data_IF_028119763296
#
_entry.id   IF_028119763296
#
_cell.length_a   1.000
_cell.length_b   1.000
_cell.length_c   1.000
_cell.angle_alpha   90.00
_cell.angle_beta   90.00
_cell.angle_gamma   90.00
#
_symmetry.space_group_name_H-M   'P 1'
#
loop_
_entity.id
_entity.type
_entity.pdbx_description
1 polymer ?
#
# COMPACT_ATOMS: atom_id res chain seq x y z
N UNK A 1 -18.86 8.12 -44.04
CA UNK A 1 -17.79 7.69 -43.42
C UNK A 1 -18.53 7.07 -41.74
N UNK A 2 -18.72 5.98 -41.36
CA UNK A 2 -19.48 5.85 -39.80
C UNK A 2 -18.61 4.68 -39.71
N UNK A 3 -17.17 4.58 -39.81
CA UNK A 3 -16.66 3.38 -39.08
C UNK A 3 -16.94 3.10 -37.83
N UNK A 4 -17.72 2.25 -37.31
CA UNK A 4 -18.20 1.60 -36.38
C UNK A 4 -17.01 1.81 -34.79
N UNK A 5 -17.32 2.70 -34.22
CA UNK A 5 -16.57 2.14 -32.81
C UNK A 5 -16.78 1.35 -32.06
N UNK A 6 -16.78 -0.40 -32.51
CA UNK A 6 -16.87 -1.14 -32.02
C UNK A 6 -16.33 -0.96 -30.33
N UNK A 7 -17.02 -1.23 -29.59
CA UNK A 7 -15.94 -1.14 -28.32
C UNK A 7 -15.07 -2.36 -27.91
N UNK A 8 -13.95 -1.65 -27.34
CA UNK A 8 -13.12 -2.39 -27.25
C UNK A 8 -13.15 -4.38 -26.65
N UNK A 9 -13.18 -5.11 -27.31
CA UNK A 9 -13.42 -6.43 -26.47
C UNK A 9 -12.86 -6.81 -24.98
N UNK A 10 -13.17 -7.64 -24.10
CA UNK A 10 -12.63 -7.88 -22.81
C UNK A 10 -11.02 -8.75 -23.10
N UNK A 11 -10.92 -9.50 -23.97
CA UNK A 11 -9.91 -9.94 -24.47
C UNK A 11 -8.82 -8.92 -24.53
N UNK A 12 -9.01 -7.35 -25.31
CA UNK A 12 -8.27 -6.77 -26.11
C UNK A 12 -7.73 -5.72 -24.67
N UNK A 13 -8.62 -5.84 -23.72
CA UNK A 13 -8.42 -5.04 -22.40
C UNK A 13 -7.48 -5.55 -21.32
N UNK A 14 -7.71 -6.69 -21.25
CA UNK A 14 -6.77 -8.20 -20.87
C UNK A 14 -5.33 -7.91 -20.99
N UNK A 15 -5.42 -8.12 -22.37
CA UNK A 15 -3.73 -7.58 -23.18
C UNK A 15 -3.35 -6.68 -22.72
N UNK A 16 -4.02 -5.68 -22.95
CA UNK A 16 -3.41 -4.20 -22.70
C UNK A 16 -3.01 -4.61 -21.20
N UNK A 17 -3.86 -5.05 -20.48
CA UNK A 17 -3.45 -4.68 -19.10
C UNK A 17 -2.28 -5.37 -18.43
N UNK A 18 -2.41 -6.82 -19.39
CA UNK A 18 -1.40 -7.78 -18.89
C UNK A 18 0.39 -7.36 -18.35
N UNK A 19 1.17 -6.92 -18.93
CA UNK A 19 2.04 -5.76 -18.78
C UNK A 19 2.07 -6.07 -17.03
N UNK A 20 0.89 -5.59 -16.29
CA UNK A 20 1.04 -5.07 -15.32
C UNK A 20 1.04 -6.68 -13.76
N UNK A 21 0.51 -7.72 -14.87
CA UNK A 21 0.62 -8.88 -14.11
C UNK A 21 2.07 -9.59 -14.26
N UNK A 22 2.89 -9.10 -15.15
CA UNK A 22 4.32 -9.75 -15.64
C UNK A 22 4.91 -9.30 -14.61
N UNK A 23 4.59 -7.82 -14.41
CA UNK A 23 5.30 -6.60 -13.31
C UNK A 23 5.34 -7.42 -11.82
N UNK A 24 4.45 -7.88 -11.49
CA UNK A 24 3.73 -8.23 -10.00
C UNK A 24 4.14 -9.70 -10.17
N UNK A 25 4.29 -10.55 -11.09
CA UNK A 25 5.26 -11.67 -10.94
C UNK A 25 6.88 -11.32 -10.74
N UNK A 26 7.69 -10.42 -11.61
CA UNK A 26 8.67 -10.24 -11.83
C UNK A 26 8.90 -9.43 -10.26
N UNK A 27 8.41 -8.46 -9.65
CA UNK A 27 8.17 -7.82 -8.51
C UNK A 27 8.51 -9.50 -6.94
N UNK A 28 7.54 -9.69 -7.44
CA UNK A 28 7.21 -10.91 -6.64
C UNK A 28 8.65 -11.98 -6.35
N UNK A 29 8.92 -12.06 -7.81
CA UNK A 29 10.70 -13.34 -7.62
C UNK A 29 11.55 -11.82 -6.88
N UNK A 30 11.58 -11.14 -7.34
CA UNK A 30 12.62 -10.08 -7.01
C UNK A 30 12.90 -9.62 -5.18
N UNK A 31 11.75 -9.49 -4.85
CA UNK A 31 11.68 -9.79 -3.45
C UNK A 31 12.27 -10.77 -2.69
N UNK A 32 12.01 -11.66 -3.48
CA UNK A 32 12.55 -12.94 -2.91
C UNK A 32 12.00 -13.18 -1.81
N UNK A 33 10.54 -13.35 -0.90
CA UNK A 33 9.87 -13.11 0.34
C UNK A 33 10.43 -14.82 0.93
N UNK A 34 10.27 -15.69 -0.30
CA UNK A 34 10.04 -17.18 -0.11
C UNK A 34 11.60 -17.47 0.70
N UNK A 35 12.76 -16.85 0.27
CA UNK A 35 13.99 -17.06 0.99
C UNK A 35 14.55 -16.50 2.16
N UNK A 36 13.67 -15.20 1.71
CA UNK A 36 13.97 -13.90 3.80
C UNK A 36 13.01 -14.72 4.86
N UNK A 37 12.07 -15.72 4.24
CA UNK A 37 11.31 -16.50 5.62
C UNK A 37 11.96 -17.91 5.92
N UNK A 38 12.68 -17.93 4.78
CA UNK A 38 13.17 -19.70 4.69
C UNK A 38 14.42 -19.66 5.71
N UNK A 39 15.49 -18.58 5.01
CA UNK A 39 16.96 -18.52 5.19
C UNK A 39 17.23 -17.55 6.25
N UNK A 40 16.36 -16.79 7.12
CA UNK A 40 16.41 -16.62 8.31
C UNK A 40 15.24 -16.31 9.32
N UNK A 41 16.06 -16.15 10.37
CA UNK A 41 14.63 -16.02 11.74
C UNK A 41 14.11 -15.46 11.39
N UNK A 42 12.32 -15.17 11.79
CA UNK A 42 11.92 -13.91 12.26
C UNK A 42 12.54 -12.80 12.40
N UNK A 43 12.14 -11.55 12.03
CA UNK A 43 12.72 -10.38 12.12
C UNK A 43 12.21 -9.92 14.03
N UNK A 44 11.57 -10.11 14.65
CA UNK A 44 10.82 -10.42 15.81
C UNK A 44 11.96 -11.49 16.74
N UNK A 45 12.34 -12.72 16.57
CA UNK A 45 12.86 -14.18 16.96
C UNK A 45 13.32 -13.53 18.22
N UNK A 46 14.09 -12.29 18.70
CA UNK A 46 15.06 -12.06 19.87
C UNK A 46 14.03 -10.99 20.48
N UNK A 47 12.89 -9.95 20.18
CA UNK A 47 12.07 -9.16 20.78
C UNK A 47 12.98 -8.36 20.91
N UNK A 48 14.00 -8.14 20.03
CA UNK A 48 14.84 -6.59 20.02
C UNK A 48 14.81 -6.53 18.76
N UNK A 49 15.09 -5.08 18.02
CA UNK A 49 15.79 -4.98 17.17
C UNK A 49 17.21 -4.43 17.55
N UNK A 50 18.54 -4.21 17.28
CA UNK A 50 19.70 -4.61 17.22
C UNK A 50 20.53 -4.18 15.80
N UNK A 51 20.90 -3.12 15.77
CA UNK A 51 21.99 -2.56 15.42
C UNK A 51 23.72 -2.38 15.87
N UNK A 52 24.37 -1.95 14.89
CA UNK A 52 25.86 -1.44 15.37
C UNK A 52 26.44 -0.52 16.82
N UNK A 53 25.25 0.04 16.82
CA UNK A 53 25.12 1.54 17.62
C UNK A 53 23.92 1.82 18.77
N UNK A 54 23.14 0.41 18.91
CA UNK A 54 21.90 0.38 19.90
C UNK A 54 20.93 -0.57 19.55
N UNK A 55 20.22 -0.64 20.54
CA UNK A 55 19.27 -1.56 20.50
C UNK A 55 17.95 -0.94 21.18
N UNK A 56 16.57 -1.57 20.50
CA UNK A 56 15.19 -1.18 20.56
C UNK A 56 14.28 -2.01 21.21
N UNK A 57 13.47 -2.54 22.44
CA UNK A 57 13.08 -3.66 22.52
C UNK A 57 11.59 -3.70 21.55
N UNK A 58 11.17 -4.73 21.14
CA UNK A 58 10.17 -4.79 19.78
C UNK A 58 8.63 -4.80 21.00
N UNK A 59 7.86 -3.89 20.40
CA UNK A 59 6.22 -3.69 21.05
C UNK A 59 5.67 -5.07 21.13
N UNK A 60 5.52 -5.68 21.94
CA UNK A 60 4.77 -6.71 21.66
C UNK A 60 2.94 -7.10 21.54
N UNK A 61 2.83 -6.04 22.10
CA UNK A 61 1.29 -5.62 22.51
C UNK A 61 0.95 -4.10 22.00
N UNK A 62 0.40 -3.88 20.88
CA UNK A 62 -0.03 -2.51 20.36
C UNK A 62 -1.52 -2.22 20.20
N UNK A 63 -2.10 -3.25 18.83
CA UNK A 63 -3.43 -3.05 18.60
C UNK A 63 -4.00 -3.68 19.67
N UNK A 64 -3.93 -3.94 21.04
CA UNK A 64 -4.91 -4.83 21.63
C UNK A 64 -5.55 -5.91 20.98
N UNK A 65 -5.36 -6.70 19.78
CA UNK A 65 -6.07 -7.70 19.23
C UNK A 65 -4.51 -8.30 19.00
N UNK A 66 -4.16 -9.60 19.79
CA UNK A 66 -3.43 -10.68 19.40
C UNK A 66 -2.89 -11.22 17.83
N UNK A 67 -3.62 -11.57 17.34
CA UNK A 67 -3.98 -11.75 15.76
C UNK A 67 -3.17 -10.34 14.66
N UNK A 68 -3.72 -9.12 15.00
CA UNK A 68 -2.76 -8.02 14.82
C UNK A 68 -1.57 -7.75 14.54
N UNK A 69 -1.64 -8.20 16.29
CA UNK A 69 0.28 -7.66 17.23
C UNK A 69 0.87 -8.81 16.85
N UNK A 70 0.54 -10.36 15.92
CA UNK A 70 1.57 -10.82 15.59
C UNK A 70 1.88 -10.56 14.14
N UNK A 71 0.50 -10.46 13.15
CA UNK A 71 0.86 -10.35 11.80
C UNK A 71 1.69 -9.16 11.65
N UNK A 72 1.49 -8.02 12.14
CA UNK A 72 2.40 -7.20 11.82
C UNK A 72 3.40 -6.76 12.38
N UNK A 73 3.76 -7.52 13.53
CA UNK A 73 5.40 -7.17 14.48
C UNK A 73 6.62 -7.49 13.57
N UNK A 74 6.62 -8.63 12.34
CA UNK A 74 8.01 -8.73 11.75
C UNK A 74 7.60 -7.70 10.55
N UNK A 75 6.56 -7.53 10.13
CA UNK A 75 6.74 -5.91 8.88
C UNK A 75 6.84 -4.69 9.43
N UNK A 76 6.47 -4.51 10.84
CA UNK A 76 6.89 -3.35 11.38
C UNK A 76 8.48 -3.89 11.74
N UNK A 77 9.21 -4.64 12.01
CA UNK A 77 10.67 -4.76 12.21
C UNK A 77 11.56 -4.24 10.59
N UNK A 78 10.52 -5.33 9.85
CA UNK A 78 11.00 -4.69 8.51
C UNK A 78 11.58 -3.09 8.59
N UNK A 79 10.68 -2.21 8.57
CA UNK A 79 10.77 -0.96 8.31
C UNK A 79 12.03 -0.52 9.42
N UNK A 80 12.38 -1.06 10.15
CA UNK A 80 13.01 -0.48 10.73
C UNK A 80 14.51 -0.09 10.73
N UNK A 81 15.10 -0.35 9.67
CA UNK A 81 16.10 0.50 8.96
C UNK A 81 16.07 1.71 8.86
N UNK A 82 14.68 2.07 8.14
CA UNK A 82 14.39 3.12 7.11
C UNK A 82 13.90 3.92 8.90
N UNK A 83 13.15 3.73 9.55
CA UNK A 83 12.15 4.72 10.46
C UNK A 83 13.03 4.84 11.74
N UNK A 84 14.16 3.73 11.95
CA UNK A 84 14.88 4.02 12.73
C UNK A 84 16.40 4.96 12.86
N UNK A 85 16.15 5.51 11.13
CA UNK A 85 17.27 5.49 10.66
C UNK A 85 19.41 4.95 10.81
N UNK A 86 19.13 3.79 11.34
CA UNK A 86 20.66 3.11 11.15
C UNK A 86 20.73 2.96 9.79
N UNK A 87 19.87 3.22 8.53
CA UNK A 87 20.41 3.17 7.21
C UNK A 87 20.17 4.64 6.56
N UNK A 88 20.85 5.25 6.17
CA UNK A 88 20.36 6.57 5.82
C UNK A 88 19.92 6.98 5.04
N UNK A 89 20.59 6.10 3.56
CA UNK A 89 20.07 5.91 2.51
C UNK A 89 18.29 4.81 2.29
N UNK A 90 18.26 4.31 2.98
CA UNK A 90 17.03 3.33 2.98
C UNK A 90 15.64 4.69 3.48
N UNK A 91 16.64 5.16 4.59
CA UNK A 91 15.72 6.44 5.34
C UNK A 91 15.25 6.97 4.16
N UNK A 92 16.07 8.02 3.41
CA UNK A 92 15.77 9.23 2.63
C UNK A 92 14.75 8.58 1.45
N UNK A 93 15.19 7.22 0.82
CA UNK A 93 14.43 6.29 -0.21
C UNK A 93 12.98 6.24 0.22
N UNK A 94 13.13 5.68 0.94
CA UNK A 94 11.71 5.06 2.15
C UNK A 94 10.80 6.64 2.29
N UNK A 95 11.22 7.11 2.95
CA UNK A 95 10.45 8.48 3.18
C UNK A 95 9.68 9.45 1.80
N UNK A 96 10.36 9.05 0.45
CA UNK A 96 9.56 9.54 -0.26
C UNK A 96 8.44 8.53 -0.66
N UNK A 97 9.22 7.07 -0.69
CA UNK A 97 8.24 6.17 -1.17
C UNK A 97 7.36 6.25 -0.67
N UNK A 98 6.88 6.59 1.21
CA UNK A 98 5.88 6.59 2.02
C UNK A 98 4.88 7.71 1.46
N UNK A 99 5.53 8.66 1.41
CA UNK A 99 5.14 10.14 0.72
C UNK A 99 3.78 9.52 -0.12
N UNK A 100 5.08 8.97 -1.48
CA UNK A 100 3.91 8.69 -2.38
C UNK A 100 2.82 8.18 -2.74
N UNK A 101 3.08 7.08 -1.60
CA UNK A 101 1.71 5.88 -0.95
C UNK A 101 0.69 6.94 -0.53
N UNK A 102 0.60 7.98 0.07
CA UNK A 102 -0.27 8.66 0.49
C UNK A 102 -0.84 9.50 -0.70
N UNK A 103 -0.45 9.61 -1.50
CA UNK A 103 -0.91 10.39 -2.92
C UNK A 103 -1.56 9.34 -3.63
N UNK A 104 -0.68 8.05 -3.97
CA UNK A 104 -1.41 7.25 -4.74
C UNK A 104 -2.90 6.49 -3.84
N UNK A 105 -2.94 6.55 -2.69
CA UNK A 105 -3.82 6.25 -2.05
C UNK A 105 -5.23 7.46 -1.84
N UNK A 106 -5.13 8.38 -1.89
CA UNK A 106 -6.01 9.34 -2.05
C UNK A 106 -6.75 9.25 -3.27
N UNK A 107 -5.29 9.19 -4.68
CA UNK A 107 -6.57 8.73 -6.04
C UNK A 107 -7.11 7.73 -6.06
N UNK A 108 -6.58 6.54 -5.41
CA UNK A 108 -7.58 5.22 -5.05
C UNK A 108 -9.19 5.74 -4.11
N UNK A 109 -9.03 6.34 -3.31
CA UNK A 109 -10.31 6.91 -2.49
C UNK A 109 -11.11 7.41 -3.44
N UNK A 110 -10.59 8.34 -4.64
CA UNK A 110 -11.00 9.22 -4.88
C UNK A 110 -12.02 8.50 -6.63
N UNK A 111 -11.18 7.59 -6.94
CA UNK A 111 -11.55 6.57 -8.10
C UNK A 111 -12.44 5.90 -7.58
N UNK A 112 -12.85 5.31 -6.26
CA UNK A 112 -13.32 4.17 -5.48
C UNK A 112 -14.67 4.98 -5.74
N UNK A 113 -15.19 6.46 -5.88
CA UNK A 113 -16.06 7.28 -5.58
C UNK A 113 -16.86 7.15 -7.03
N UNK A 114 -16.17 6.62 -8.11
CA UNK A 114 -16.87 6.21 -9.21
C UNK A 114 -18.20 5.30 -9.62
N UNK A 115 -19.15 5.68 -10.00
CA UNK A 115 -20.43 4.62 -9.90
C UNK A 115 -19.76 4.12 -10.93
N UNK A 116 -19.17 3.73 -11.94
CA UNK A 116 -18.59 2.45 -12.76
C UNK A 116 -17.75 1.79 -12.36
N UNK A 117 -17.50 2.19 -10.67
CA UNK A 117 -16.70 1.10 -10.05
C UNK A 117 -17.08 0.18 -9.19
N UNK A 118 -18.18 0.02 -8.36
CA UNK A 118 -19.34 0.16 -7.75
C UNK A 118 -19.43 -1.96 -7.78
N UNK A 119 -18.60 -2.66 -8.87
CA UNK A 119 -18.64 -4.13 -8.43
C UNK A 119 -17.28 -4.49 -8.86
N UNK A 120 -16.28 -3.73 -8.68
CA UNK A 120 -15.11 -3.93 -8.75
C UNK A 120 -13.86 -3.75 -7.62
N UNK A 121 -12.99 -4.76 -7.95
CA UNK A 121 -11.77 -4.63 -6.67
C UNK A 121 -11.40 -2.51 -6.46
N UNK A 122 -11.61 -2.13 -7.72
CA UNK A 122 -11.37 -0.65 -7.34
C UNK A 122 -12.36 0.30 -6.34
N UNK A 123 -13.04 -0.24 -5.90
CA UNK A 123 -14.37 0.13 -5.08
C UNK A 123 -13.64 -0.06 -3.27
N UNK A 124 -12.26 -0.99 -3.27
CA UNK A 124 -12.34 -1.05 -1.72
C UNK A 124 -10.50 -0.78 -1.95
N UNK A 125 -10.24 0.14 -2.38
CA UNK A 125 -8.75 0.39 -1.96
C UNK A 125 -7.99 0.28 -0.76
N UNK A 126 -8.85 0.39 0.69
CA UNK A 126 -8.35 0.05 1.61
C UNK A 126 -8.11 -1.66 1.97
N UNK A 127 -8.72 -2.31 1.21
CA UNK A 127 -8.83 -3.55 1.30
C UNK A 127 -7.24 -4.34 0.55
N UNK A 128 -6.91 -3.65 -0.77
CA UNK A 128 -6.08 -3.79 -1.45
C UNK A 128 -5.10 -3.09 -1.18
N UNK A 129 -5.23 -1.95 0.15
CA UNK A 129 -3.74 -1.24 0.35
C UNK A 129 -3.12 -2.30 1.90
N UNK A 130 -4.42 -2.92 2.49
CA UNK A 130 -4.03 -3.99 3.50
C UNK A 130 -3.00 -5.13 2.84
N UNK A 131 -3.67 -5.13 1.96
CA UNK A 131 -3.14 -6.70 1.34
C UNK A 131 -1.57 -6.07 0.64
N UNK A 132 -1.33 -4.74 0.06
CA UNK A 132 -0.28 -4.14 -0.46
C UNK A 132 0.81 -4.26 0.78
N UNK A 133 0.31 -3.97 2.07
CA UNK A 133 0.80 -4.26 3.06
C UNK A 133 1.60 -5.04 3.95
N UNK A 134 0.70 -6.28 3.77
CA UNK A 134 0.85 -7.27 4.08
C UNK A 134 1.94 -8.89 2.67
N UNK A 135 1.58 -8.27 1.60
CA UNK A 135 2.29 -9.03 0.30
C UNK A 135 3.32 -8.47 -0.17
N UNK A 136 3.62 -6.83 0.44
CA UNK A 136 4.86 -5.84 -0.79
C UNK A 136 3.68 -5.46 -1.41
N UNK A 137 3.54 -3.84 -2.08
CA UNK A 137 3.24 -3.10 -2.44
C UNK A 137 3.25 -3.33 -3.84
N UNK A 138 4.77 -3.76 -4.44
CA UNK A 138 5.26 -4.62 -5.87
C UNK A 138 4.66 -5.30 -6.61
N UNK A 139 3.68 -6.18 -5.66
CA UNK A 139 3.22 -7.45 -5.87
C UNK A 139 1.58 -6.99 -6.53
N UNK A 140 1.24 -6.72 -5.53
CA UNK A 140 -0.54 -5.91 -4.66
C UNK A 140 -0.78 -5.01 -6.08
N UNK A 141 -0.02 -3.88 -5.53
CA UNK A 141 -0.47 -2.48 -6.39
C UNK A 141 -0.62 -2.79 -8.14
N UNK A 142 0.54 -3.50 -9.32
CA UNK A 142 0.53 -3.65 -10.54
C UNK A 142 -1.36 -4.95 -10.72
N UNK A 143 -1.50 -5.99 -9.78
CA UNK A 143 -2.77 -6.50 -10.00
C UNK A 143 -3.42 -5.94 -9.82
N UNK A 144 -4.09 -4.91 -8.68
CA UNK A 144 -5.03 -3.52 -8.56
C UNK A 144 -5.44 -3.05 -10.03
N UNK A 145 -4.05 -2.45 -10.90
CA UNK A 145 -3.93 -2.12 -12.01
C UNK A 145 -4.75 -2.47 -13.05
N UNK A 146 -4.20 -4.02 -13.16
CA UNK A 146 -4.65 -4.76 -13.91
C UNK A 146 -6.01 -5.33 -13.90
N UNK A 147 -6.77 -5.39 -12.74
CA UNK A 147 -8.34 -5.34 -12.47
C UNK A 147 -8.97 -3.89 -12.96
N UNK A 148 -8.38 -2.46 -12.46
CA UNK A 148 -9.08 -1.63 -13.21
C UNK A 148 -8.79 -1.37 -14.54
N UNK A 149 -8.07 -1.74 -15.21
CA UNK A 149 -8.07 -1.72 -16.80
C UNK A 149 -8.80 -2.49 -17.61
N UNK A 150 -8.89 -4.35 -17.09
CA UNK A 150 -9.31 -4.76 -17.60
C UNK A 150 -11.11 -5.68 -17.54
N UNK A 151 -11.34 -5.06 -16.29
CA UNK A 151 -12.86 -4.92 -16.13
C UNK A 151 -13.50 -3.92 -15.81
N UNK A 152 -13.48 -2.63 -15.97
CA UNK A 152 -13.36 -1.78 -16.19
C UNK A 152 -14.40 -1.53 -16.96
N UNK A 153 -16.10 -1.09 -17.51
CA UNK A 153 -16.51 -0.71 -18.47
C UNK A 153 -15.75 -0.33 -19.65
N UNK A 154 -15.95 -0.07 -21.24
CA UNK A 154 -15.57 0.73 -21.62
C UNK A 154 -15.93 2.01 -21.69
N UNK A 155 -15.28 3.45 -22.00
CA UNK A 155 -15.57 4.44 -22.16
C UNK A 155 -16.66 4.99 -22.09
N UNK A 156 -17.13 4.30 -23.90
CA UNK A 156 -17.95 4.53 -24.56
C UNK A 156 -19.62 4.15 -23.73
N UNK A 157 -19.35 3.00 -23.02
CA UNK A 157 -20.17 2.47 -22.96
C UNK A 157 -21.43 3.28 -21.25
N UNK A 158 -20.18 3.96 -20.69
CA UNK A 158 -20.67 5.06 -19.40
C UNK A 158 -21.13 5.92 -20.49
N UNK A 159 -22.12 6.11 -19.09
CA UNK A 159 -22.65 7.82 -19.23
C UNK A 159 -21.62 8.58 -18.47
N UNK A 160 -21.89 10.25 -18.80
CA UNK A 160 -20.84 10.97 -18.05
C UNK A 160 -21.29 10.92 -16.85
N UNK A 161 -21.81 10.79 -16.21
CA UNK A 161 -22.26 10.58 -14.38
C UNK A 161 -21.40 9.61 -14.35
N UNK A 162 -20.96 8.72 -14.23
CA UNK A 162 -20.75 7.22 -13.84
C UNK A 162 -19.50 7.69 -14.12
N UNK A 163 -18.77 8.13 -15.21
CA UNK A 163 -17.40 8.69 -15.13
C UNK A 163 -17.02 9.81 -14.64
N UNK A 164 -17.73 10.46 -13.50
CA UNK A 164 -17.60 11.36 -12.83
C UNK A 164 -16.73 11.02 -11.71
N UNK A 165 -15.47 11.80 -11.05
CA UNK A 165 -14.98 11.58 -9.60
C UNK A 165 -16.03 12.17 -9.00
N UNK A 166 -16.22 11.87 -7.60
CA UNK A 166 -16.64 13.30 -6.40
C UNK A 166 -15.85 13.58 -5.83
N UNK A 167 -15.39 14.74 -6.48
CA UNK A 167 -14.61 15.70 -5.56
C UNK A 167 -15.43 16.30 -4.74
N UNK A 168 -16.30 16.21 -3.86
CA UNK A 168 -16.76 16.65 -3.12
C UNK A 168 -16.19 15.43 -1.93
N UNK A 169 -16.27 14.45 -2.08
CA UNK A 169 -15.69 13.00 -1.35
C UNK A 169 -14.43 13.88 -0.92
N UNK A 170 -13.34 14.33 -1.49
CA UNK A 170 -12.52 14.20 -1.22
C UNK A 170 -12.38 15.60 0.17
N UNK A 171 -13.42 16.37 0.23
CA UNK A 171 -13.10 16.57 1.81
C UNK A 171 -13.66 16.32 2.93
N UNK A 172 -13.87 14.61 2.97
CA UNK A 172 -13.04 13.37 3.83
C UNK A 172 -12.23 12.61 3.62
N UNK A 173 -12.00 12.26 2.52
CA UNK A 173 -10.72 11.62 2.25
C UNK A 173 -9.06 12.78 2.58
N UNK A 174 -9.40 14.10 2.34
CA UNK A 174 -8.15 14.79 2.89
C UNK A 174 -7.51 14.79 3.95
N UNK A 175 -8.68 15.18 5.32
CA UNK A 175 -8.11 14.77 6.12
C UNK A 175 -8.19 13.60 6.90
N UNK A 176 -9.16 12.50 6.54
CA UNK A 176 -8.54 10.75 7.17
C UNK A 176 -7.15 10.32 6.59
N UNK A 177 -6.51 10.94 5.45
CA UNK A 177 -5.38 10.71 4.53
C UNK A 177 -4.29 11.36 5.67
N UNK A 178 -4.79 12.53 5.57
CA UNK A 178 -3.65 13.34 6.51
C UNK A 178 -3.56 12.28 8.09
N UNK A 179 -4.98 12.34 8.25
CA UNK A 179 -4.74 11.92 9.92
C UNK A 179 -4.01 10.49 10.28
N UNK A 180 -4.74 9.85 9.31
CA UNK A 180 -4.32 7.99 9.91
C UNK A 180 -2.92 8.23 9.04
N UNK A 181 -2.70 8.28 7.82
CA UNK A 181 -1.73 8.21 6.58
C UNK A 181 -0.35 8.96 7.20
N UNK A 182 -0.88 10.49 6.89
CA UNK A 182 0.59 11.39 6.42
C UNK A 182 1.25 11.79 8.03
N UNK A 183 0.16 11.91 8.83
CA UNK A 183 1.02 12.68 10.27
C UNK A 183 1.57 11.15 10.98
N UNK A 184 1.33 10.27 10.94
CA UNK A 184 1.68 9.19 11.08
C UNK A 184 3.23 8.63 10.38
N UNK A 185 3.41 8.75 9.08
CA UNK A 185 4.22 8.22 8.41
C UNK A 185 5.54 9.46 8.62
N UNK A 186 4.73 10.70 9.09
CA UNK A 186 6.17 11.69 9.17
C UNK A 186 6.72 11.43 10.28
N UNK A 187 5.70 11.21 11.50
CA UNK A 187 5.99 10.88 12.79
C UNK A 187 7.11 9.81 13.45
N UNK A 188 6.65 8.34 12.30
CA UNK A 188 7.68 7.55 12.35
C UNK A 188 9.05 7.94 12.00
N UNK A 189 9.19 9.15 11.22
CA UNK A 189 10.76 9.12 10.40
C UNK A 189 11.35 10.17 11.25
N UNK A 190 10.46 11.33 11.61
CA UNK A 190 11.25 12.14 12.22
C UNK A 190 10.66 12.59 13.74
N UNK A 191 10.23 11.94 14.52
CA UNK A 191 9.87 11.95 15.96
C UNK A 191 11.68 11.88 16.55
N UNK A 192 11.38 12.84 17.39
CA UNK A 192 13.32 12.66 18.16
C UNK A 192 13.77 11.62 18.49
N UNK A 193 12.81 10.25 19.38
CA UNK A 193 13.09 9.40 19.93
C UNK A 193 12.62 8.55 19.34
N UNK A 194 13.54 7.59 19.37
CA UNK A 194 13.93 6.03 18.86
C UNK A 194 12.09 4.93 19.32
N UNK A 195 11.88 5.10 20.57
CA UNK A 195 10.75 4.81 20.90
C UNK A 195 9.60 5.13 20.27
N UNK A 196 9.78 6.70 20.25
CA UNK A 196 8.82 7.31 19.41
C UNK A 196 8.40 6.83 18.23
N UNK A 197 9.55 6.83 17.55
CA UNK A 197 9.37 6.56 15.80
C UNK A 197 8.55 4.80 15.45
N UNK A 198 9.29 3.97 17.09
CA UNK A 198 8.85 2.47 17.01
C UNK A 198 7.65 3.01 17.22
N UNK A 199 7.18 3.24 17.92
CA UNK A 199 5.65 3.37 18.16
C UNK A 199 4.78 3.92 16.58
N UNK A 200 5.34 5.18 16.61
CA UNK A 200 4.25 5.93 14.98
C UNK A 200 4.35 4.68 13.70
N UNK A 201 5.58 3.71 13.91
CA UNK A 201 5.96 2.35 12.58
C UNK A 201 4.56 1.57 12.86
N UNK A 202 4.70 1.29 13.99
CA UNK A 202 3.56 0.25 14.83
C UNK A 202 2.03 0.63 14.26
N UNK A 203 1.57 2.02 14.57
CA UNK A 203 0.43 2.69 14.25
C UNK A 203 0.09 3.21 12.75
N UNK A 204 1.43 3.29 11.98
CA UNK A 204 1.07 3.05 10.02
C UNK A 204 0.73 2.36 9.99
N UNK A 205 1.40 1.02 10.14
CA UNK A 205 0.58 -0.08 9.79
C UNK A 205 -0.81 -0.76 9.33
N UNK A 206 -1.64 -0.10 10.49
CA UNK A 206 -2.51 -0.01 9.92
C UNK A 206 -3.41 0.93 9.25
N UNK A 207 -2.67 2.32 8.51
CA UNK A 207 -2.80 3.02 8.18
C UNK A 207 -4.20 3.03 6.99
N UNK A 208 -4.08 1.85 6.12
CA UNK A 208 -5.11 1.66 4.65
C UNK A 208 -6.83 1.44 5.77
N UNK A 209 -6.82 0.96 6.75
CA UNK A 209 -7.93 0.28 7.62
C UNK A 209 -8.93 1.23 8.54
#
# INVERSE_FOLDING_TARGET
MAALNAEPSNLWRICLASPFLFLSVACFYLMNIISLIQDFPSPSATGRIEWSSGSLPILQKFHLIPFLDEVFRDITVGFAPSTLGYDDVSRWSMTGFITDCGILYMVWLLESSRPSNNFSLVRFPAIVATLAQLGGGGVIIPIYYFFSIAFRPPTTSQSSLERRVNVGNAWIFLPLILIFHSIPAFAMYFSPELESRHYWTWFWQLYPV
#
